data_IF_580895648071
#
_entry.id   IF_580895648071
#
_cell.length_a   1.000
_cell.length_b   1.000
_cell.length_c   1.000
_cell.angle_alpha   90.00
_cell.angle_beta   90.00
_cell.angle_gamma   90.00
#
_symmetry.space_group_name_H-M   'P 1'
#
loop_
_entity.id
_entity.type
_entity.pdbx_description
1 polymer ?
#
# COMPACT_ATOMS: atom_id res chain seq x y z
N UNK A 1 -14.46 6.91 14.42
CA UNK A 1 -15.57 6.29 13.38
C UNK A 1 -16.58 7.75 12.89
N UNK A 2 -16.47 8.65 13.06
CA UNK A 2 -17.03 9.54 11.75
C UNK A 2 -16.00 10.30 11.54
N UNK A 3 -15.29 10.90 11.45
CA UNK A 3 -13.81 11.64 10.52
C UNK A 3 -13.06 10.18 9.23
N UNK A 4 -12.93 9.04 8.97
CA UNK A 4 -12.75 8.46 8.42
C UNK A 4 -13.49 8.22 6.96
N UNK A 5 -15.30 8.10 7.16
CA UNK A 5 -16.07 8.17 6.29
C UNK A 5 -15.91 9.63 5.20
N UNK A 6 -15.28 10.78 5.74
CA UNK A 6 -15.41 11.88 5.12
C UNK A 6 -14.44 12.47 4.24
N UNK A 7 -12.97 11.65 4.22
CA UNK A 7 -11.99 12.12 3.70
C UNK A 7 -11.86 11.26 2.12
N UNK A 8 -12.60 10.03 2.00
CA UNK A 8 -12.83 9.20 1.14
C UNK A 8 -13.75 9.37 -0.28
N UNK A 9 -14.63 10.51 -0.10
CA UNK A 9 -15.36 11.06 -1.07
C UNK A 9 -14.76 11.92 -1.61
N UNK A 10 -13.67 12.39 -1.55
CA UNK A 10 -12.96 13.47 -2.09
C UNK A 10 -11.61 13.47 -3.30
N UNK A 11 -11.98 12.06 -4.08
CA UNK A 11 -10.60 11.70 -4.58
C UNK A 11 -11.10 12.03 -6.30
N UNK A 12 -12.32 13.19 -6.18
CA UNK A 12 -12.51 13.37 -7.81
C UNK A 12 -12.41 14.88 -7.93
N UNK A 13 -11.17 15.26 -8.45
CA UNK A 13 -11.30 16.20 -9.31
C UNK A 13 -9.95 17.47 -8.98
N UNK A 14 -9.05 16.73 -10.23
CA UNK A 14 -8.10 18.22 -10.95
C UNK A 14 -7.36 17.67 -12.28
N UNK A 15 -7.76 17.54 -13.35
CA UNK A 15 -7.10 17.17 -14.64
C UNK A 15 -6.53 18.45 -15.30
N UNK A 16 -5.27 18.93 -15.87
CA UNK A 16 -5.22 20.37 -16.07
C UNK A 16 -3.94 19.47 -17.16
N UNK A 17 -4.32 19.81 -18.39
CA UNK A 17 -3.41 19.10 -19.56
C UNK A 17 -2.26 20.08 -20.01
N UNK A 18 -1.27 19.80 -19.96
CA UNK A 18 0.28 19.54 -21.04
C UNK A 18 0.69 18.81 -21.69
N UNK A 19 0.70 18.92 -23.40
CA UNK A 19 1.38 17.76 -23.58
C UNK A 19 3.13 18.44 -24.21
N UNK A 20 3.97 17.63 -23.93
CA UNK A 20 5.33 18.18 -24.82
C UNK A 20 5.78 16.75 -24.70
N UNK A 21 6.61 16.55 -26.20
CA UNK A 21 6.78 15.03 -26.69
C UNK A 21 8.49 15.38 -25.77
N UNK A 22 9.10 13.58 -26.22
CA UNK A 22 9.97 13.57 -26.50
C UNK A 22 11.15 12.64 -25.78
N UNK A 23 11.30 11.22 -26.54
CA UNK A 23 12.67 10.52 -26.95
C UNK A 23 13.04 9.29 -25.63
N UNK A 24 13.51 8.77 -26.20
CA UNK A 24 14.03 6.99 -25.66
C UNK A 24 15.43 7.15 -25.49
N UNK A 25 15.74 6.53 -24.13
CA UNK A 25 16.97 6.23 -24.10
C UNK A 25 16.59 4.46 -23.36
N UNK A 26 17.17 3.52 -24.07
CA UNK A 26 17.10 1.92 -23.47
C UNK A 26 18.57 1.95 -22.78
N UNK A 27 18.88 1.57 -21.77
CA UNK A 27 19.76 0.74 -20.97
C UNK A 27 18.79 -0.64 -20.08
N UNK A 28 19.79 -1.50 -20.36
CA UNK A 28 19.42 -2.93 -19.60
C UNK A 28 20.48 -3.38 -19.11
N UNK A 29 20.24 -3.23 -18.08
CA UNK A 29 21.48 -4.25 -16.79
C UNK A 29 20.88 -4.78 -16.06
N UNK A 30 20.78 -6.18 -15.84
CA UNK A 30 20.95 -7.44 -14.52
C UNK A 30 20.41 -7.57 -13.78
N UNK A 31 19.14 -8.48 -13.55
CA UNK A 31 19.01 -8.94 -12.83
C UNK A 31 19.79 -9.37 -11.51
N UNK A 32 19.41 -9.33 -10.47
CA UNK A 32 20.17 -9.92 -9.32
C UNK A 32 20.29 -9.33 -8.27
N UNK A 33 19.02 -9.60 -7.33
CA UNK A 33 18.33 -8.49 -5.90
C UNK A 33 17.38 -7.84 -5.79
N UNK A 34 16.29 -8.14 -6.78
CA UNK A 34 14.88 -7.38 -6.90
C UNK A 34 13.91 -7.48 -5.88
N UNK A 35 14.53 -8.46 -5.03
CA UNK A 35 12.75 -8.87 -3.99
C UNK A 35 13.27 -8.08 -2.56
N UNK A 36 14.14 -7.24 -2.05
CA UNK A 36 14.26 -6.53 -1.42
C UNK A 36 13.55 -5.24 -2.02
N UNK A 37 13.92 -4.71 -2.63
CA UNK A 37 13.40 -3.29 -3.33
C UNK A 37 12.45 -2.77 -3.52
N UNK A 38 11.08 -3.66 -3.22
CA UNK A 38 9.77 -3.82 -3.18
C UNK A 38 9.14 -4.01 -1.93
N UNK A 39 10.09 -4.05 -0.80
CA UNK A 39 9.14 -4.13 0.46
C UNK A 39 8.70 -5.09 0.75
N UNK A 40 9.13 -6.29 0.27
CA UNK A 40 8.57 -7.45 0.85
C UNK A 40 9.15 -7.63 2.33
N UNK A 41 8.51 -8.44 2.98
CA UNK A 41 8.83 -8.64 4.23
C UNK A 41 8.83 -10.28 4.48
N UNK A 42 9.98 -10.57 4.95
CA UNK A 42 10.29 -12.05 5.06
C UNK A 42 9.32 -12.35 6.12
N UNK A 43 8.55 -12.94 6.23
CA UNK A 43 6.84 -13.74 6.63
C UNK A 43 7.58 -14.90 7.67
N UNK A 44 8.81 -15.85 7.47
CA UNK A 44 9.42 -16.43 8.56
C UNK A 44 10.18 -16.06 9.65
N UNK A 45 11.02 -14.44 9.34
CA UNK A 45 11.70 -14.28 10.53
C UNK A 45 10.86 -13.08 11.14
N UNK A 46 9.78 -12.62 10.71
CA UNK A 46 8.45 -11.61 10.98
C UNK A 46 8.21 -12.69 12.00
N UNK A 47 7.05 -13.73 11.84
CA UNK A 47 6.90 -15.26 12.96
C UNK A 47 7.18 -15.26 13.95
N UNK A 48 8.63 -15.62 13.75
CA UNK A 48 9.70 -15.43 14.64
C UNK A 48 9.67 -14.22 16.15
N UNK A 49 9.81 -13.10 15.44
CA UNK A 49 9.97 -12.18 16.51
C UNK A 49 8.50 -11.71 17.18
N UNK A 50 7.39 -12.11 16.04
CA UNK A 50 5.94 -11.35 16.30
C UNK A 50 5.64 -12.42 17.66
N UNK A 51 6.00 -14.27 17.58
CA UNK A 51 5.95 -15.20 18.59
C UNK A 51 6.94 -14.56 19.75
N UNK A 52 7.66 -14.15 19.69
CA UNK A 52 8.36 -13.78 20.71
C UNK A 52 8.07 -12.36 21.63
N UNK A 53 7.06 -11.50 21.23
CA UNK A 53 6.56 -10.54 21.81
C UNK A 53 5.04 -10.67 22.88
N UNK A 54 4.59 -10.25 23.78
CA UNK A 54 3.86 -10.18 24.37
C UNK A 54 2.05 -10.40 23.50
N UNK A 55 1.35 -11.12 24.50
CA UNK A 55 0.00 -11.81 23.89
C UNK A 55 -0.81 -11.04 25.47
N UNK A 56 -0.50 -9.20 24.25
CA UNK A 56 -1.49 -8.57 25.45
C UNK A 56 -3.20 -8.71 24.65
N UNK A 57 -3.40 -8.44 25.70
CA UNK A 57 -5.34 -7.61 25.57
C UNK A 57 -5.51 -6.84 24.47
N UNK A 58 -6.03 -6.81 23.27
CA UNK A 58 -6.58 -5.59 22.14
C UNK A 58 -7.32 -5.13 23.11
N UNK A 59 -7.37 -3.22 22.89
CA UNK A 59 -8.17 -2.18 22.53
C UNK A 59 -9.34 -2.74 21.58
N UNK A 60 -10.51 -2.32 21.73
CA UNK A 60 -11.30 -2.30 20.60
C UNK A 60 -10.83 -1.01 19.42
N UNK A 61 -9.88 -0.32 18.97
CA UNK A 61 -9.35 0.47 18.45
C UNK A 61 -7.99 -0.61 17.65
N UNK A 62 -7.75 -1.41 18.30
CA UNK A 62 -6.18 -1.71 17.44
C UNK A 62 -7.28 -3.26 17.24
N UNK A 63 -8.06 -4.01 17.30
CA UNK A 63 -9.37 -4.70 17.16
C UNK A 63 -9.67 -4.22 15.57
N UNK A 64 -9.98 -2.89 15.41
CA UNK A 64 -10.35 -2.27 14.13
C UNK A 64 -9.59 -2.12 13.46
N UNK A 65 -8.41 -1.57 13.92
CA UNK A 65 -7.10 -1.64 12.81
C UNK A 65 -6.84 -2.39 12.24
N UNK A 66 -7.15 -3.73 12.91
CA UNK A 66 -6.79 -4.85 12.37
C UNK A 66 -7.24 -5.33 11.33
N UNK A 67 -8.15 -5.20 11.72
CA UNK A 67 -9.55 -5.38 10.47
C UNK A 67 -9.76 -4.39 9.47
N UNK A 68 -8.83 -3.21 9.12
CA UNK A 68 -9.24 -2.50 8.25
C UNK A 68 -7.93 -2.38 7.52
N UNK A 69 -6.87 -2.69 8.49
CA UNK A 69 -5.44 -2.98 7.66
C UNK A 69 -5.35 -4.06 6.84
N UNK A 70 -6.03 -5.48 7.29
CA UNK A 70 -6.04 -6.81 6.42
C UNK A 70 -6.79 -6.28 5.41
N UNK A 71 -7.53 -5.82 5.25
CA UNK A 71 -8.56 -5.50 3.43
C UNK A 71 -7.77 -4.75 3.16
N UNK A 72 -7.43 -3.22 3.40
CA UNK A 72 -6.29 -2.26 2.67
C UNK A 72 -5.63 -2.94 2.32
N UNK A 73 -4.20 -3.43 2.41
CA UNK A 73 -3.09 -3.73 2.39
C UNK A 73 -4.28 -5.34 0.97
N UNK A 74 -4.93 -5.94 1.17
CA UNK A 74 -5.76 -6.87 0.00
C UNK A 74 -6.25 -5.84 -0.88
N UNK A 75 -6.68 -4.32 -0.53
CA UNK A 75 -6.83 -3.68 -1.87
C UNK A 75 -6.53 -3.29 -2.69
N UNK A 76 -5.14 -2.92 -1.79
CA UNK A 76 -3.68 -2.32 -2.76
C UNK A 76 -3.22 -3.42 -3.72
N UNK A 77 -2.93 -4.79 -3.05
CA UNK A 77 -2.48 -5.88 -4.09
C UNK A 77 -3.58 -6.42 -5.03
N UNK A 78 -5.22 -6.09 -4.67
CA UNK A 78 -5.81 -6.57 -5.54
C UNK A 78 -6.13 -5.25 -7.13
N UNK A 79 -5.98 -4.21 -6.67
CA UNK A 79 -5.67 -3.23 -7.75
C UNK A 79 -4.46 -3.29 -8.79
N UNK A 80 -3.46 -3.54 -7.80
CA UNK A 80 -2.21 -3.68 -8.42
C UNK A 80 -2.29 -4.79 -9.67
N UNK A 81 -3.12 -5.95 -8.99
CA UNK A 81 -3.10 -7.19 -9.63
C UNK A 81 -4.40 -7.09 -10.83
N UNK A 82 -5.08 -5.99 -11.07
CA UNK A 82 -5.62 -5.85 -11.99
C UNK A 82 -5.24 -4.55 -13.11
N UNK A 83 -4.30 -3.83 -12.28
CA UNK A 83 -3.90 -2.86 -13.62
C UNK A 83 -2.35 -3.40 -14.28
N UNK A 84 -2.09 -4.70 -13.22
CA UNK A 84 -0.90 -5.30 -14.31
C UNK A 84 -1.70 -6.08 -15.46
N UNK A 85 -2.82 -6.42 -15.30
CA UNK A 85 -3.21 -7.18 -16.82
C UNK A 85 -3.68 -6.08 -17.19
N UNK A 86 -4.39 -5.40 -16.96
CA UNK A 86 -4.23 -4.19 -18.34
C UNK A 86 -3.21 -3.17 -18.97
N UNK A 87 -2.13 -2.85 -17.89
CA UNK A 87 -0.81 -2.44 -18.63
C UNK A 87 0.03 -2.97 -18.96
N UNK A 88 0.15 -3.97 -18.19
CA UNK A 88 1.53 -5.08 -18.25
C UNK A 88 2.81 -4.78 -17.13
N UNK A 89 2.57 -2.96 -17.06
CA UNK A 89 3.96 -2.96 -16.26
C UNK A 89 4.41 -3.67 -14.93
N UNK A 90 5.50 -3.43 -15.03
CA UNK A 90 5.94 -4.54 -13.81
C UNK A 90 6.02 -4.15 -12.52
N UNK A 91 5.83 -2.72 -12.58
CA UNK A 91 6.11 -2.16 -11.05
C UNK A 91 4.70 -2.62 -10.28
N UNK A 92 3.34 -2.86 -11.18
CA UNK A 92 2.26 -3.08 -10.51
C UNK A 92 2.42 -5.12 -10.53
N UNK A 93 3.37 -5.73 -10.70
CA UNK A 93 3.44 -7.14 -10.35
C UNK A 93 4.28 -7.43 -9.16
N UNK A 94 5.06 -6.43 -9.42
CA UNK A 94 6.48 -6.40 -8.13
C UNK A 94 5.66 -6.00 -6.95
N UNK A 95 4.99 -4.84 -6.70
CA UNK A 95 4.27 -4.12 -5.69
C UNK A 95 3.21 -5.18 -5.10
N UNK A 96 2.43 -5.93 -6.18
CA UNK A 96 1.82 -6.85 -5.71
C UNK A 96 1.81 -7.85 -5.43
N UNK A 97 3.21 -8.75 -5.38
CA UNK A 97 3.89 -9.47 -4.44
C UNK A 97 3.86 -9.40 -3.00
N UNK A 98 4.45 -8.02 -3.12
CA UNK A 98 5.02 -7.20 -1.71
C UNK A 98 3.47 -7.21 -0.99
N UNK A 99 2.49 -6.44 -1.47
CA UNK A 99 1.39 -6.42 -0.66
C UNK A 99 0.73 -7.75 -0.17
N UNK A 100 0.99 -8.63 -0.95
CA UNK A 100 0.96 -10.27 -0.81
C UNK A 100 1.51 -10.46 0.93
N UNK A 101 2.71 -10.24 1.02
CA UNK A 101 3.46 -10.51 2.21
C UNK A 101 2.81 -9.47 3.48
N UNK A 102 2.31 -8.20 3.24
CA UNK A 102 2.11 -7.12 4.11
C UNK A 102 0.64 -7.60 4.29
N UNK A 103 -0.29 -8.14 3.60
CA UNK A 103 -1.75 -8.81 3.78
C UNK A 103 -1.51 -9.90 4.97
N UNK A 104 -0.61 -11.35 4.55
CA UNK A 104 -0.02 -12.18 5.14
C UNK A 104 0.57 -12.00 6.49
N UNK A 105 1.43 -10.55 6.60
CA UNK A 105 1.56 -10.23 8.19
C UNK A 105 0.35 -9.61 8.97
N UNK A 106 -0.36 -9.28 8.57
CA UNK A 106 -1.72 -9.07 9.40
C UNK A 106 -2.31 -10.37 9.89
N UNK A 107 -2.58 -10.87 8.53
CA UNK A 107 -3.09 -12.00 8.64
C UNK A 107 -2.40 -13.14 10.44
N UNK A 108 -1.12 -12.85 10.35
CA UNK A 108 -0.78 -13.70 11.25
C UNK A 108 -0.96 -12.91 12.95
N UNK A 109 -1.33 -11.64 12.57
CA UNK A 109 -2.08 -10.79 14.00
C UNK A 109 -3.14 -11.41 14.10
N UNK A 110 -4.18 -11.35 13.57
CA UNK A 110 -5.32 -11.75 13.50
C UNK A 110 -5.51 -13.31 13.88
N UNK A 111 -4.63 -14.27 13.44
CA UNK A 111 -4.81 -15.45 14.06
C UNK A 111 -4.11 -15.40 15.36
N UNK A 112 -2.92 -14.78 15.34
CA UNK A 112 -2.31 -14.97 17.14
C UNK A 112 -3.45 -14.35 18.29
N UNK A 113 -3.80 -13.28 17.83
CA UNK A 113 -5.29 -12.92 18.55
C UNK A 113 -6.83 -13.72 18.39
N UNK A 114 -6.83 -14.68 17.86
CA UNK A 114 -8.41 -15.35 17.33
C UNK A 114 -9.30 -14.54 17.01
N UNK A 115 -8.52 -13.45 16.02
CA UNK A 115 -9.43 -12.70 15.11
C UNK A 115 -9.77 -13.52 14.03
N UNK A 116 -11.52 -13.25 13.30
CA UNK A 116 -12.01 -13.96 12.13
C UNK A 116 -11.29 -13.05 10.97
N UNK A 117 -10.56 -13.43 10.10
CA UNK A 117 -10.28 -12.94 8.78
C UNK A 117 -11.67 -12.56 8.15
N UNK A 118 -11.53 -11.30 7.78
CA UNK A 118 -12.62 -10.20 7.28
C UNK A 118 -12.49 -10.91 5.30
N UNK A 119 -11.20 -11.10 4.87
CA UNK A 119 -10.71 -11.73 4.30
C UNK A 119 -10.92 -12.87 3.52
N UNK A 120 -10.84 -13.83 4.34
CA UNK A 120 -11.72 -15.02 4.02
C UNK A 120 -10.68 -15.88 3.07
N UNK A 121 -11.72 -16.45 1.58
CA UNK A 121 -11.69 -17.12 0.48
C UNK A 121 -12.13 -15.88 -0.07
N UNK A 122 -12.03 -14.31 -0.32
CA UNK A 122 -12.53 -13.46 -1.09
C UNK A 122 -11.72 -13.69 -1.87
N UNK A 123 -12.27 -13.50 -3.45
CA UNK A 123 -11.46 -13.06 -4.30
C UNK A 123 -11.12 -11.99 -4.87
N UNK A 124 -10.60 -11.62 -5.83
CA UNK A 124 -10.08 -10.17 -6.07
C UNK A 124 -11.13 -9.01 -7.09
N UNK A 125 -11.22 -7.87 -6.17
CA UNK A 125 -12.04 -7.29 -6.03
C UNK A 125 -13.05 -7.28 -5.44
N UNK A 126 -12.98 -8.28 -3.97
CA UNK A 126 -14.34 -8.63 -3.35
C UNK A 126 -13.77 -8.59 -1.20
N UNK A 127 -14.54 -7.29 -1.11
CA UNK A 127 -14.36 -6.96 0.20
C UNK A 127 -15.41 -7.28 0.91
N UNK A 128 -15.45 -7.52 2.26
CA UNK A 128 -16.23 -7.37 3.61
C UNK A 128 -16.82 -6.10 3.69
N UNK A 129 -15.34 -5.08 3.63
CA UNK A 129 -15.55 -3.67 4.09
C UNK A 129 -16.34 -2.71 2.89
N UNK A 130 -17.84 -2.35 2.77
CA UNK A 130 -18.33 -2.01 1.59
C UNK A 130 -17.93 -0.46 1.38
N UNK A 131 -17.15 0.60 2.35
CA UNK A 131 -16.20 1.42 1.87
C UNK A 131 -14.78 1.18 0.74
N UNK A 132 -13.93 -0.23 1.21
CA UNK A 132 -13.38 -0.67 0.61
C UNK A 132 -13.75 -1.07 -1.09
N UNK A 133 -14.95 -1.56 -0.74
CA UNK A 133 -15.45 -2.11 -2.07
C UNK A 133 -15.63 -1.37 -2.90
N UNK A 134 -16.38 0.01 -2.70
CA UNK A 134 -16.71 1.38 -3.70
C UNK A 134 -15.19 1.50 -3.89
N UNK A 135 -14.46 1.55 -2.63
CA UNK A 135 -12.89 2.35 -3.41
C UNK A 135 -11.95 1.86 -4.23
N UNK A 136 -12.17 0.47 -4.14
CA UNK A 136 -11.79 -0.31 -5.66
C UNK A 136 -12.20 -0.48 -6.42
N UNK A 137 -13.34 -0.43 -6.93
CA UNK A 137 -14.07 0.30 -7.76
C UNK A 137 -13.65 1.56 -8.65
N UNK A 138 -13.72 2.37 -7.78
CA UNK A 138 -13.13 4.03 -8.07
C UNK A 138 -11.72 3.85 -8.63
N UNK A 139 -10.88 3.06 -7.99
CA UNK A 139 -9.41 2.91 -8.31
C UNK A 139 -9.15 2.54 -9.27
N UNK A 140 -9.84 1.54 -9.83
CA UNK A 140 -9.58 0.80 -11.05
C UNK A 140 -10.53 1.46 -12.08
N UNK A 141 -11.57 1.91 -11.55
CA UNK A 141 -11.91 2.72 -13.04
C UNK A 141 -11.20 3.82 -13.04
N UNK A 142 -10.57 4.65 -12.33
CA UNK A 142 -9.43 5.97 -12.57
C UNK A 142 -8.23 5.08 -13.17
N UNK A 143 -7.87 4.26 -12.67
CA UNK A 143 -6.62 3.66 -13.00
C UNK A 143 -6.60 3.07 -14.54
N UNK A 144 -8.04 2.63 -15.06
CA UNK A 144 -7.96 2.19 -16.00
C UNK A 144 -8.07 3.51 -17.40
N UNK A 145 -7.65 4.67 -17.13
CA UNK A 145 -7.98 6.14 -18.58
C UNK A 145 -6.60 5.86 -19.04
N UNK A 146 -5.74 5.20 -18.13
CA UNK A 146 -4.21 5.28 -19.05
C UNK A 146 -3.37 4.90 -17.65
N UNK A 147 -1.92 4.35 -18.50
CA UNK A 147 -1.12 3.94 -17.53
C UNK A 147 -0.55 5.02 -16.34
N UNK A 148 -0.36 6.32 -16.96
CA UNK A 148 -0.09 7.40 -16.13
C UNK A 148 -1.07 7.59 -14.89
N UNK A 149 -2.36 7.16 -15.30
CA UNK A 149 -3.52 7.24 -14.25
C UNK A 149 -3.36 6.03 -13.64
N UNK A 150 -2.83 5.33 -13.87
CA UNK A 150 -2.57 3.76 -12.87
C UNK A 150 -1.31 4.18 -12.14
N UNK A 151 -0.06 4.89 -12.78
CA UNK A 151 0.68 4.94 -11.81
C UNK A 151 0.36 5.71 -10.24
N UNK A 152 -0.50 6.86 -10.96
CA UNK A 152 -0.91 7.83 -9.72
C UNK A 152 -2.22 7.34 -8.95
N UNK A 153 -2.92 5.87 -9.19
CA UNK A 153 -3.49 5.28 -8.63
C UNK A 153 -3.18 4.47 -7.50
N UNK A 154 -1.23 4.04 -8.01
CA UNK A 154 -0.66 3.24 -6.87
C UNK A 154 -0.07 4.59 -6.06
N UNK A 155 0.15 5.52 -6.92
CA UNK A 155 0.80 6.39 -5.56
C UNK A 155 -0.01 7.29 -4.20
N UNK A 156 -1.65 7.21 -4.50
CA UNK A 156 -2.79 6.92 -4.05
C UNK A 156 -2.84 6.61 -2.93
N UNK A 157 -3.01 5.38 -3.53
CA UNK A 157 -2.97 3.67 -2.36
C UNK A 157 -1.76 3.81 -1.33
N UNK A 158 -0.35 4.42 -1.89
CA UNK A 158 0.91 4.01 -0.57
C UNK A 158 0.53 5.42 0.30
N UNK A 159 -0.03 6.85 -0.55
CA UNK A 159 -0.09 7.82 0.52
C UNK A 159 -1.07 7.65 1.57
N UNK A 160 -1.91 6.76 1.22
CA UNK A 160 -3.33 6.75 2.04
C UNK A 160 -2.52 5.64 2.84
N UNK A 161 -1.66 4.38 2.85
CA UNK A 161 -1.90 3.67 3.79
C UNK A 161 -0.73 3.76 4.58
N UNK A 162 0.17 4.84 4.24
CA UNK A 162 1.71 5.38 5.11
C UNK A 162 0.15 6.23 6.33
N UNK A 163 -0.38 6.66 5.45
CA UNK A 163 -1.18 7.91 6.76
C UNK A 163 -1.91 7.18 7.62
N UNK A 164 -2.34 6.07 7.46
CA UNK A 164 -3.68 5.29 8.11
C UNK A 164 -2.91 4.54 8.81
N UNK A 165 -1.87 3.70 9.01
CA UNK A 165 -0.47 3.40 9.51
C UNK A 165 -0.35 4.17 10.21
N UNK A 166 -0.11 4.98 10.20
CA UNK A 166 0.85 6.03 10.75
C UNK A 166 -0.16 7.04 12.18
N UNK A 167 -1.56 6.73 11.83
CA UNK A 167 -2.69 6.93 12.51
C UNK A 167 -3.06 5.85 13.46
N UNK A 168 -3.08 4.81 12.96
CA UNK A 168 -3.29 3.25 13.60
C UNK A 168 -1.98 2.93 14.95
N UNK A 169 -0.91 3.67 14.79
CA UNK A 169 0.40 3.44 15.54
C UNK A 169 -0.11 4.22 16.51
N UNK A 170 -0.46 5.11 16.46
CA UNK A 170 -1.11 6.22 17.98
C UNK A 170 -1.53 5.65 18.82
N UNK A 171 -2.53 4.87 18.62
CA UNK A 171 -3.34 4.10 19.20
C UNK A 171 -3.29 2.70 19.87
N UNK A 172 -2.67 1.94 18.71
CA UNK A 172 -1.51 0.83 19.25
C UNK A 172 -0.67 0.75 20.23
N UNK A 173 -0.97 0.03 21.37
CA UNK A 173 0.20 -0.36 22.86
C UNK A 173 0.93 -1.86 22.59
N UNK A 174 -0.21 -2.32 22.01
CA UNK A 174 0.38 -4.13 21.85
C UNK A 174 2.30 -4.08 20.68
N UNK A 175 3.25 -4.60 21.25
CA UNK A 175 4.06 -4.23 20.83
C UNK A 175 4.77 -5.28 19.38
N UNK A 176 4.04 -6.18 19.16
CA UNK A 176 3.77 -7.28 17.69
C UNK A 176 2.88 -6.04 16.58
N UNK A 177 1.61 -5.38 17.03
CA UNK A 177 0.75 -4.53 16.02
C UNK A 177 2.12 -3.62 15.50
N UNK A 178 2.34 -3.50 16.55
CA UNK A 178 3.35 -2.08 16.41
C UNK A 178 5.09 -2.49 15.60
N UNK A 179 5.45 -3.14 16.08
CA UNK A 179 6.29 -3.88 14.50
C UNK A 179 5.53 -4.24 13.46
N UNK A 180 4.58 -4.97 13.24
CA UNK A 180 4.43 -5.52 11.88
C UNK A 180 3.52 -4.12 11.15
N UNK A 181 3.00 -3.12 11.77
CA UNK A 181 2.99 -1.58 11.31
C UNK A 181 3.92 -1.03 10.90
N UNK A 182 4.78 -0.83 11.71
CA UNK A 182 6.34 -0.17 11.37
C UNK A 182 6.93 -1.23 9.98
N UNK A 183 6.97 -2.49 9.63
CA UNK A 183 7.43 -3.56 8.38
C UNK A 183 6.44 -2.75 6.79
N UNK A 184 4.89 -2.69 7.47
CA UNK A 184 4.31 -1.92 6.23
C UNK A 184 4.30 -0.86 6.02
N UNK A 185 4.51 -0.16 7.05
CA UNK A 185 4.92 1.58 6.52
C UNK A 185 5.98 1.79 5.75
N UNK A 186 7.28 0.94 6.22
CA UNK A 186 8.28 0.82 5.17
C UNK A 186 8.01 0.51 4.05
N UNK A 187 7.32 -0.69 3.85
CA UNK A 187 7.02 -1.41 2.38
C UNK A 187 6.56 -0.63 1.55
N UNK A 188 5.08 0.17 2.01
CA UNK A 188 4.39 1.53 1.53
C UNK A 188 5.34 2.64 0.98
N UNK A 189 6.23 3.17 1.98
CA UNK A 189 7.20 4.29 1.13
C UNK A 189 8.04 3.84 -0.12
N UNK A 190 8.75 2.63 0.61
CA UNK A 190 9.24 2.26 -1.41
C UNK A 190 8.28 1.98 -2.08
N UNK A 191 7.45 1.74 -2.17
CA UNK A 191 6.07 1.45 -3.03
C UNK A 191 5.50 3.28 -3.42
N UNK A 192 5.50 3.65 -2.93
CA UNK A 192 5.00 5.28 -3.04
C UNK A 192 6.28 5.64 -3.78
N UNK A 193 7.53 5.96 -3.36
CA UNK A 193 8.67 6.04 -4.24
C UNK A 193 9.10 5.62 -5.69
N UNK A 194 8.80 4.13 -6.05
CA UNK A 194 8.56 3.39 -6.97
C UNK A 194 7.78 4.05 -8.07
N UNK A 195 5.94 4.07 -7.32
CA UNK A 195 5.11 4.84 -8.64
C UNK A 195 5.67 6.00 -8.62
N UNK A 196 5.98 7.19 -7.71
CA UNK A 196 6.43 8.49 -8.30
C UNK A 196 7.69 8.54 -8.97
N UNK A 197 8.65 7.35 -9.30
CA UNK A 197 9.58 7.49 -10.56
C UNK A 197 8.90 7.10 -11.37
N UNK A 198 8.03 6.24 -11.47
CA UNK A 198 7.55 6.00 -12.93
C UNK A 198 6.23 6.56 -13.71
N UNK A 199 5.54 7.71 -12.84
CA UNK A 199 4.88 9.06 -12.65
C UNK A 199 5.88 9.91 -13.41
N UNK A 200 7.13 9.93 -13.00
CA UNK A 200 7.89 11.21 -13.54
C UNK A 200 8.49 10.49 -15.01
N UNK A 201 8.83 9.14 -15.03
CA UNK A 201 9.33 8.68 -16.46
C UNK A 201 8.03 8.82 -17.34
N UNK A 202 6.80 8.37 -16.99
CA UNK A 202 5.90 8.89 -17.90
C UNK A 202 5.18 10.68 -18.25
N UNK A 203 6.11 11.13 -17.78
CA UNK A 203 6.17 12.59 -17.58
C UNK A 203 4.81 13.51 -17.25
N UNK A 204 4.29 12.82 -15.75
CA UNK A 204 4.14 13.46 -15.38
C UNK A 204 3.96 13.63 -13.65
N UNK A 205 3.38 14.45 -13.11
CA UNK A 205 3.57 14.54 -11.68
C UNK A 205 2.45 14.16 -10.45
N UNK A 206 2.62 14.46 -9.54
CA UNK A 206 1.94 13.93 -8.30
C UNK A 206 1.79 14.74 -6.75
N UNK A 207 0.70 15.21 -6.58
CA UNK A 207 0.93 15.49 -5.35
C UNK A 207 0.09 15.22 -4.20
N UNK A 208 0.84 15.11 -2.94
CA UNK A 208 0.26 14.15 -1.92
C UNK A 208 -1.15 14.36 -1.51
N UNK A 209 -2.07 13.72 -1.12
CA UNK A 209 -3.34 13.61 -0.61
C UNK A 209 -4.00 13.78 0.92
N UNK A 210 -3.12 12.65 0.53
CA UNK A 210 -2.90 12.63 2.92
C UNK A 210 -1.74 12.82 3.44
N UNK A 211 -0.68 12.50 3.17
CA UNK A 211 0.30 13.00 3.65
C UNK A 211 0.74 14.23 3.64
N UNK A 212 1.55 15.23 4.00
CA UNK A 212 1.98 16.47 4.05
C UNK A 212 2.76 16.72 2.95
N UNK A 213 2.80 17.65 1.89
CA UNK A 213 4.23 18.03 1.28
C UNK A 213 5.78 17.58 1.96
N UNK A 214 6.02 17.88 3.01
CA UNK A 214 6.84 17.82 3.63
C UNK A 214 7.55 16.61 3.98
N UNK A 215 5.89 15.32 4.37
CA UNK A 215 6.64 13.72 4.57
C UNK A 215 7.00 13.38 3.31
N UNK A 216 5.82 13.70 1.61
CA UNK A 216 5.95 12.90 0.78
C UNK A 216 7.48 13.12 0.63
N UNK A 217 8.10 14.74 0.23
CA UNK A 217 9.43 14.71 -0.22
C UNK A 217 10.36 14.35 0.59
N UNK A 218 10.18 13.95 1.78
CA UNK A 218 11.29 12.97 2.41
C UNK A 218 10.98 11.89 2.20
N UNK A 219 10.24 11.16 1.87
CA UNK A 219 10.05 9.82 0.92
C UNK A 219 10.87 9.57 -0.23
N UNK A 220 10.01 10.44 -0.96
CA UNK A 220 10.67 10.34 -2.36
C UNK A 220 12.15 10.70 -2.39
N UNK A 221 12.97 11.33 -1.70
CA UNK A 221 14.41 11.64 -1.94
C UNK A 221 15.18 10.87 -0.80
N UNK A 222 14.80 10.11 -0.07
CA UNK A 222 14.87 9.33 0.52
C UNK A 222 15.68 7.89 -0.35
N UNK A 223 16.88 7.09 0.80
CA UNK A 223 16.85 6.00 -0.37
C UNK A 223 15.72 5.00 -0.05
N UNK A 224 15.56 4.06 -0.94
CA UNK A 224 14.68 2.95 -0.66
C UNK A 224 15.40 2.09 0.86
N UNK A 225 14.38 2.23 1.33
CA UNK A 225 14.75 1.25 2.74
C UNK A 225 15.10 -0.37 2.64
N UNK A 226 16.23 -0.83 3.28
CA UNK A 226 16.09 -2.45 2.66
C UNK A 226 16.08 -2.86 4.64
N UNK A 227 16.25 -4.17 4.48
CA UNK A 227 15.95 -4.93 5.68
C UNK A 227 14.95 -5.72 6.22
N UNK A 228 15.14 -6.54 7.20
CA UNK A 228 13.88 -6.98 8.01
C UNK A 228 13.79 -6.02 8.86
#
# INVERSE_FOLDING_TARGET
>A
MKRVSKRVASLLLAGSLALLSASCSKDNTSSANSTNEYGHINLSALRTQVNSLPNEPLSPAETNGLLLMREEEKLARDVYTTLYQKWGSQVFSNIAGSEQTHTDAVLMLLTKYNIADPVADNPVGVFSNPVLQNLYHQLVAEGNISVLHAYKVGATIEDLDIFDLANAMTVADNQDIDLVYSMLSKGSRNHLSSFYRNILNAGGSYTPQYLTQAEFDAIINSPMETGF
#
